data_IF_340958365167
#
_entry.id   IF_340958365167
#
_cell.length_a   1.000
_cell.length_b   1.000
_cell.length_c   1.000
_cell.angle_alpha   90.00
_cell.angle_beta   90.00
_cell.angle_gamma   90.00
#
_symmetry.space_group_name_H-M   'P 1'
#
loop_
_entity.id
_entity.type
_entity.pdbx_description
1 polymer ?
#
# COMPACT_ATOMS: atom_id res chain seq x y z
N UNK A 1 -56.46 5.86 -21.39
CA UNK A 1 -55.27 6.32 -22.33
C UNK A 1 -54.85 7.00 -20.41
N UNK A 2 -53.74 6.45 -21.20
CA UNK A 2 -52.18 6.98 -19.87
C UNK A 2 -52.68 6.35 -18.18
N UNK A 3 -51.66 6.12 -17.30
CA UNK A 3 -50.08 5.96 -17.62
C UNK A 3 -49.66 5.11 -16.78
N UNK A 4 -48.26 4.37 -17.06
CA UNK A 4 -47.25 3.52 -16.13
C UNK A 4 -46.65 4.18 -15.43
N UNK A 5 -46.68 4.29 -14.45
CA UNK A 5 -45.64 4.53 -12.97
C UNK A 5 -43.94 4.19 -13.50
N UNK A 6 -43.19 4.65 -14.05
CA UNK A 6 -41.94 4.04 -14.20
C UNK A 6 -41.60 4.26 -12.68
N UNK A 7 -41.08 3.42 -12.53
CA UNK A 7 -39.34 3.70 -10.90
C UNK A 7 -38.30 4.28 -11.58
N UNK A 8 -38.25 5.52 -11.65
CA UNK A 8 -36.93 5.50 -11.64
C UNK A 8 -35.78 5.56 -10.81
N UNK A 9 -35.27 4.03 -10.63
CA UNK A 9 -34.28 3.94 -9.98
C UNK A 9 -33.16 4.43 -10.89
N UNK A 10 -32.33 4.98 -11.08
CA UNK A 10 -31.12 5.67 -11.76
C UNK A 10 -30.26 4.28 -10.98
N UNK A 11 -29.53 3.67 -12.10
CA UNK A 11 -28.72 2.79 -12.30
C UNK A 11 -27.84 3.37 -10.99
N UNK A 12 -27.38 2.78 -10.17
CA UNK A 12 -26.82 2.77 -8.80
C UNK A 12 -25.36 2.47 -9.73
N UNK A 13 -24.79 3.64 -10.29
CA UNK A 13 -23.03 3.57 -11.21
C UNK A 13 -22.26 2.98 -9.82
N UNK A 14 -22.24 1.72 -10.09
CA UNK A 14 -21.12 0.75 -9.58
C UNK A 14 -19.65 1.70 -9.68
N UNK A 15 -18.96 2.44 -8.95
CA UNK A 15 -17.61 2.76 -9.21
C UNK A 15 -16.68 1.59 -9.88
N UNK A 16 -16.63 1.80 -10.81
CA UNK A 16 -15.56 0.60 -11.44
C UNK A 16 -14.42 0.61 -10.23
N UNK A 17 -13.96 -0.47 -9.79
CA UNK A 17 -12.95 -0.51 -9.31
C UNK A 17 -12.16 -0.28 -10.12
N UNK A 18 -10.76 1.22 -9.87
CA UNK A 18 -9.59 1.14 -10.56
C UNK A 18 -8.76 -0.09 -10.85
N UNK A 19 -8.64 -0.70 -12.12
CA UNK A 19 -7.65 -1.19 -11.93
C UNK A 19 -6.07 -1.53 -10.88
N UNK A 20 -5.79 -2.84 -10.26
CA UNK A 20 -4.41 -2.78 -9.40
C UNK A 20 -4.07 -2.33 -10.08
N UNK A 21 -3.34 -0.90 -9.96
CA UNK A 21 -2.26 -0.78 -9.79
C UNK A 21 -0.70 -1.21 -9.96
N UNK A 22 -0.48 -2.47 -9.31
CA UNK A 22 0.26 -2.70 -9.21
C UNK A 22 0.72 -1.99 -7.76
N UNK A 23 2.18 -2.98 -7.38
CA UNK A 23 3.14 -1.92 -6.21
C UNK A 23 3.30 -0.88 -6.26
N UNK A 24 2.81 0.15 -6.03
CA UNK A 24 3.14 1.64 -5.70
C UNK A 24 4.10 1.99 -5.42
N UNK A 25 5.14 2.41 -6.22
CA UNK A 25 6.74 2.44 -5.53
C UNK A 25 7.41 3.94 -5.76
N UNK A 26 8.18 4.44 -4.73
CA UNK A 26 7.97 5.92 -4.65
C UNK A 26 9.79 5.89 -4.95
N UNK A 27 10.46 6.50 -4.62
CA UNK A 27 11.71 7.04 -4.71
C UNK A 27 12.44 7.10 -3.25
N UNK A 28 13.08 7.29 -2.41
CA UNK A 28 13.12 6.92 -0.81
C UNK A 28 14.43 7.05 -0.80
N UNK A 29 15.23 8.04 0.67
CA UNK A 29 16.43 7.76 0.86
C UNK A 29 16.37 7.56 2.18
N UNK A 30 17.38 6.92 2.33
CA UNK A 30 17.78 6.33 3.94
C UNK A 30 19.53 6.49 4.29
N UNK A 31 19.29 7.43 5.24
CA UNK A 31 20.97 8.04 5.51
C UNK A 31 21.31 8.52 4.42
N UNK A 32 22.42 8.06 3.63
CA UNK A 32 22.82 8.59 2.59
C UNK A 32 22.72 7.41 1.54
N UNK A 33 21.26 6.69 1.35
CA UNK A 33 21.44 5.96 0.50
C UNK A 33 20.23 5.76 -0.07
N UNK A 34 20.52 6.34 -1.66
CA UNK A 34 19.08 6.30 -2.18
C UNK A 34 18.05 5.33 -3.38
N UNK A 35 17.17 5.25 -2.94
CA UNK A 35 16.52 4.05 -3.41
C UNK A 35 15.27 4.40 -4.65
N UNK A 36 15.72 3.73 -5.64
CA UNK A 36 14.86 4.36 -6.86
C UNK A 36 13.55 3.65 -6.40
N UNK A 37 13.12 2.83 -5.62
CA UNK A 37 11.34 1.69 -5.92
C UNK A 37 11.35 1.44 -4.35
N UNK A 38 11.04 2.19 -3.70
CA UNK A 38 10.61 1.92 -2.23
C UNK A 38 8.91 1.47 -2.57
N UNK A 39 8.28 0.62 -2.07
CA UNK A 39 6.73 0.41 -1.81
C UNK A 39 6.55 0.99 -0.78
N UNK A 40 5.59 1.92 -1.48
CA UNK A 40 4.86 2.67 -0.37
C UNK A 40 3.02 1.76 -0.36
N UNK A 41 3.04 1.34 1.25
CA UNK A 41 1.52 0.81 1.43
C UNK A 41 0.55 2.22 2.38
N UNK A 42 0.15 2.87 2.03
CA UNK A 42 -0.36 3.92 2.30
C UNK A 42 -1.85 3.23 3.70
N UNK A 43 -1.37 2.20 3.35
CA UNK A 43 -2.79 1.24 4.23
C UNK A 43 -1.92 0.55 5.82
N UNK A 44 -0.55 0.35 5.84
CA UNK A 44 0.38 0.10 6.62
C UNK A 44 0.39 1.00 7.59
N UNK A 45 0.19 0.29 9.19
CA UNK A 45 0.94 1.73 10.27
C UNK A 45 2.19 1.32 10.30
N UNK A 46 3.03 0.11 9.78
CA UNK A 46 4.70 -0.23 9.70
C UNK A 46 5.28 0.33 8.51
N UNK A 47 6.53 0.45 8.37
CA UNK A 47 7.45 0.07 7.64
C UNK A 47 8.05 -0.82 7.60
N UNK A 48 8.79 -1.05 6.54
CA UNK A 48 9.33 -2.81 6.71
C UNK A 48 10.85 -2.27 5.65
N UNK A 49 11.86 -2.79 6.36
CA UNK A 49 12.91 -3.10 5.91
C UNK A 49 13.46 -4.42 5.59
N UNK A 50 13.98 -4.90 4.78
CA UNK A 50 14.79 -6.15 4.41
C UNK A 50 15.77 -6.31 4.99
N UNK A 51 15.99 -6.90 5.67
CA UNK A 51 17.36 -7.58 6.23
C UNK A 51 18.77 -7.23 5.91
N UNK A 52 19.20 -7.65 4.25
CA UNK A 52 19.92 -7.37 3.17
C UNK A 52 20.21 -5.92 2.97
N UNK A 53 19.23 -4.90 3.19
CA UNK A 53 19.10 -3.50 2.84
C UNK A 53 20.17 -3.34 4.47
N UNK A 54 18.99 -3.32 5.37
CA UNK A 54 19.75 -2.55 6.32
C UNK A 54 21.30 -3.12 6.92
N UNK A 55 21.70 -4.35 6.63
CA UNK A 55 23.29 -4.40 6.83
C UNK A 55 24.25 -3.83 5.47
N UNK A 56 23.74 -3.29 4.06
CA UNK A 56 24.10 -2.61 3.44
C UNK A 56 23.96 -1.23 3.72
N UNK A 57 23.34 -0.87 4.38
CA UNK A 57 23.40 1.08 5.35
C UNK A 57 24.25 1.21 6.50
N UNK A 58 24.98 -0.16 7.13
CA UNK A 58 25.54 -0.32 7.94
C UNK A 58 25.18 0.35 9.19
N UNK A 59 24.10 0.46 9.65
CA UNK A 59 23.78 0.92 11.13
C UNK A 59 24.07 0.79 12.28
N UNK A 60 24.65 -0.72 11.98
CA UNK A 60 24.81 -1.43 13.75
C UNK A 60 24.34 -2.37 13.76
N UNK A 61 24.28 -2.88 14.93
CA UNK A 61 23.71 -4.04 15.82
C UNK A 61 22.15 -3.14 15.89
N UNK A 62 21.23 -3.87 15.97
CA UNK A 62 19.61 -4.17 16.39
C UNK A 62 19.70 -4.80 17.56
N UNK A 63 18.86 -3.89 18.76
CA UNK A 63 18.31 -4.43 19.51
C UNK A 63 17.32 -4.95 19.24
N UNK A 64 16.75 -6.77 19.47
CA UNK A 64 15.38 -7.31 19.02
C UNK A 64 14.26 -7.23 19.65
N UNK A 65 14.00 -6.35 19.33
CA UNK A 65 12.22 -6.00 19.60
C UNK A 65 11.27 -6.96 19.35
N UNK A 66 10.72 -8.02 20.38
CA UNK A 66 9.32 -8.81 19.64
C UNK A 66 8.56 -7.88 19.37
N UNK A 67 7.96 -8.41 18.00
CA UNK A 67 7.18 -7.81 17.31
C UNK A 67 6.16 -9.28 16.86
N UNK A 68 5.24 -9.36 16.46
CA UNK A 68 3.98 -10.14 16.06
C UNK A 68 3.32 -9.24 14.96
N UNK A 69 3.35 -9.17 13.51
CA UNK A 69 2.82 -9.04 12.20
C UNK A 69 1.60 -9.67 11.72
N UNK A 70 0.94 -9.27 11.75
CA UNK A 70 -0.40 -10.34 10.83
C UNK A 70 -0.29 -9.45 9.65
N UNK A 71 -0.40 -10.38 8.35
CA UNK A 71 -0.16 -9.95 7.24
C UNK A 71 -1.77 -9.88 6.66
N UNK A 72 -2.32 -9.02 5.94
CA UNK A 72 -3.29 -9.44 5.07
C UNK A 72 -3.51 -11.26 4.15
N UNK A 73 -4.02 -11.76 4.24
CA UNK A 73 -4.61 -13.01 3.25
C UNK A 73 -5.31 -12.74 2.13
#
# INVERSE_FOLDING_TARGET
>A
MKGNREIGGAPQALRKKCKDLGIFSVPCTIGECTFANAMLDLGASINVMPTSIYQALNFGDLEPTGMTIHLAN
#
